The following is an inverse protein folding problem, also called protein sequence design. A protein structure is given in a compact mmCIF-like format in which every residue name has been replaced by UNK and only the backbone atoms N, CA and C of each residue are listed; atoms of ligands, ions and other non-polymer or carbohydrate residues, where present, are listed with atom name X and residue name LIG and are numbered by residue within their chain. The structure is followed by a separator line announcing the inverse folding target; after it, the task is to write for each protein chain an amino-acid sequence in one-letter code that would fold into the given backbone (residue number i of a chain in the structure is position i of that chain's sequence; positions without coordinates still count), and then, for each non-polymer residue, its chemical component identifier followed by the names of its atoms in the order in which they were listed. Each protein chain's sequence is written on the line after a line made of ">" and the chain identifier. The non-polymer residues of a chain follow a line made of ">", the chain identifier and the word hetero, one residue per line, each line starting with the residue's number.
data_IF_331329356445
#
_entry.id   IF_331329356445
#
_cell.length_a   1.000
_cell.length_b   1.000
_cell.length_c   1.000
_cell.angle_alpha   90.00
_cell.angle_beta   90.00
_cell.angle_gamma   90.00
#
_symmetry.space_group_name_H-M   'P 1'
#
loop_
_entity.id
_entity.type
_entity.pdbx_description
1 polymer ?
#
# COMPACT_ATOMS: atom_id res chain seq x y z
N UNK A 1 -13.22 25.52 -5.68
CA UNK A 1 -13.08 25.14 -4.71
C UNK A 1 -13.60 23.83 -4.94
N UNK A 2 -13.74 22.74 -5.55
CA UNK A 2 -14.44 22.01 -5.80
C UNK A 2 -14.82 20.29 -5.34
N UNK A 3 -13.51 20.13 -4.80
CA UNK A 3 -13.33 18.81 -4.23
C UNK A 3 -12.82 18.89 -3.14
N UNK A 4 -13.94 18.98 -2.09
CA UNK A 4 -13.88 17.91 -0.59
C UNK A 4 -13.56 16.67 -1.45
N UNK A 5 -12.49 16.03 -0.81
CA UNK A 5 -11.95 14.52 -1.03
C UNK A 5 -13.16 13.58 -0.34
N UNK A 6 -14.09 13.48 -0.11
CA UNK A 6 -15.09 12.77 0.19
C UNK A 6 -14.27 11.38 0.45
N UNK A 7 -13.68 10.70 1.76
CA UNK A 7 -13.52 9.55 1.21
C UNK A 7 -14.42 8.95 1.79
N UNK A 8 -14.40 7.55 0.83
CA UNK A 8 -15.20 6.53 0.87
C UNK A 8 -15.52 5.75 1.99
N UNK A 9 -16.83 5.54 2.30
CA UNK A 9 -17.01 4.87 3.45
C UNK A 9 -18.25 3.61 3.34
N UNK A 10 -18.00 2.39 3.99
CA UNK A 10 -19.21 1.64 3.86
C UNK A 10 -18.48 0.09 3.86
N UNK A 11 -19.03 -0.83 4.20
CA UNK A 11 -18.38 -2.31 3.65
C UNK A 11 -18.07 -2.42 2.52
N UNK A 12 -16.98 -3.38 2.40
CA UNK A 12 -16.79 -3.88 0.98
C UNK A 12 -16.37 -2.99 0.05
N UNK A 13 -15.95 -2.51 0.26
CA UNK A 13 -14.86 -0.65 -0.32
C UNK A 13 -13.84 -1.45 -0.95
N UNK A 14 -13.55 -1.33 -1.92
CA UNK A 14 -11.95 -2.08 -2.35
C UNK A 14 -11.22 -0.29 -2.32
N UNK A 15 -10.39 -0.14 -2.62
CA UNK A 15 -9.72 1.28 -2.66
C UNK A 15 -8.27 1.24 -2.81
N UNK A 16 -7.65 1.69 -3.31
CA UNK A 16 -6.18 2.57 -3.72
C UNK A 16 -5.79 3.57 -3.23
N UNK A 17 -5.23 3.29 -2.07
CA UNK A 17 -5.00 4.43 -1.35
C UNK A 17 -3.32 4.30 -1.48
N UNK A 18 -3.11 5.77 -1.46
CA UNK A 18 -1.43 6.11 -1.34
C UNK A 18 -1.60 7.49 -1.19
N UNK A 19 0.36 7.64 -0.35
CA UNK A 19 0.71 9.07 0.22
C UNK A 19 1.94 9.49 -0.72
N UNK A 20 2.63 10.53 -1.04
CA UNK A 20 3.82 10.72 -0.94
C UNK A 20 4.29 11.87 0.19
N UNK A 21 6.24 11.71 -0.07
CA UNK A 21 7.22 13.00 0.68
C UNK A 21 6.45 14.36 0.29
N UNK A 22 6.19 15.32 1.08
CA UNK A 22 6.00 16.42 0.71
C UNK A 22 7.06 16.84 -0.24
N UNK A 23 6.69 17.54 -0.58
CA UNK A 23 7.81 18.41 -2.01
C UNK A 23 8.57 16.84 -2.83
N UNK A 24 7.70 15.86 -3.03
CA UNK A 24 8.21 14.77 -3.62
C UNK A 24 9.50 13.95 -2.44
N UNK A 25 9.65 14.37 -2.02
CA UNK A 25 11.13 13.67 -1.23
C UNK A 25 11.14 12.79 -0.55
N UNK A 26 11.82 11.90 -0.32
CA UNK A 26 11.83 10.63 0.13
C UNK A 26 11.36 10.53 1.49
N UNK A 27 10.40 9.53 1.67
CA UNK A 27 10.09 9.47 3.36
C UNK A 27 11.05 8.27 3.51
N UNK A 28 10.95 7.25 3.32
CA UNK A 28 11.59 6.57 3.83
C UNK A 28 13.41 6.32 3.23
N UNK A 29 14.22 6.61 4.05
CA UNK A 29 15.94 6.67 4.22
C UNK A 29 16.75 5.49 4.30
N UNK A 30 15.81 4.69 5.06
CA UNK A 30 17.18 3.66 5.01
C UNK A 30 16.30 2.15 5.34
N UNK A 31 16.63 1.28 5.68
CA UNK A 31 15.72 -0.11 5.98
C UNK A 31 14.84 0.13 7.70
N UNK A 32 14.78 0.61 8.19
CA UNK A 32 14.29 1.15 9.39
C UNK A 32 13.33 1.40 9.28
N UNK A 33 13.61 2.86 8.75
CA UNK A 33 12.28 3.51 8.48
C UNK A 33 10.97 2.53 7.48
N UNK A 34 11.12 1.91 6.60
CA UNK A 34 10.64 0.78 5.94
C UNK A 34 9.90 -0.27 6.93
N UNK A 35 10.58 -0.77 8.27
CA UNK A 35 10.49 -1.66 9.09
C UNK A 35 9.29 -1.06 9.92
N UNK A 36 9.81 0.10 10.73
CA UNK A 36 8.54 0.76 11.22
C UNK A 36 7.30 0.99 10.68
N UNK A 37 7.47 1.48 9.27
CA UNK A 37 6.45 1.70 8.54
C UNK A 37 5.10 0.32 8.42
N UNK A 38 5.75 -0.72 8.08
CA UNK A 38 5.54 -2.00 7.99
C UNK A 38 4.97 -2.38 9.58
N UNK A 39 5.75 -2.78 10.46
CA UNK A 39 5.30 -2.44 12.07
C UNK A 39 3.67 -2.16 12.03
N UNK A 40 3.90 -1.05 12.27
CA UNK A 40 2.57 0.15 12.31
C UNK A 40 1.16 -0.21 11.45
N UNK A 41 1.58 -0.68 10.05
CA UNK A 41 0.96 -1.03 9.61
C UNK A 41 0.12 -2.55 10.34
N UNK A 42 0.70 -3.44 10.27
CA UNK A 42 0.71 -4.47 10.67
C UNK A 42 -0.09 -4.36 12.43
N UNK A 43 0.26 -3.95 13.02
CA UNK A 43 -0.41 -3.25 14.60
C UNK A 43 -1.80 -3.07 14.40
N UNK A 44 -1.94 -2.17 13.16
CA UNK A 44 -3.03 -1.85 13.55
C UNK A 44 -4.41 -2.59 12.53
N UNK A 45 -3.69 -3.61 11.57
CA UNK A 45 -4.72 -4.40 10.74
C UNK A 45 -4.25 -5.60 11.43
N UNK A 46 -3.68 -6.40 12.41
CA UNK A 46 -3.78 -7.40 13.13
C UNK A 46 -3.24 -7.24 14.66
N UNK A 47 -4.13 -6.45 15.27
CA UNK A 47 -3.54 -6.06 16.57
C UNK A 47 -3.52 -7.54 17.85
N UNK A 48 -3.99 -8.35 17.10
CA UNK A 48 -3.59 -9.68 18.07
C UNK A 48 -2.10 -10.44 18.04
N UNK A 49 -1.95 -9.85 16.71
CA UNK A 49 -0.61 -10.68 16.35
C UNK A 49 0.43 -9.62 16.90
N UNK A 50 0.03 -8.60 16.81
CA UNK A 50 1.25 -7.75 17.14
C UNK A 50 0.47 -6.88 18.11
N UNK A 51 0.10 -7.27 19.91
CA UNK A 51 -0.20 -5.61 20.12
C UNK A 51 0.71 -4.42 20.32
N UNK A 52 -0.15 -3.02 19.98
CA UNK A 52 0.54 -2.11 20.24
C UNK A 52 0.46 -2.08 21.83
N UNK A 53 1.29 -1.87 22.73
CA UNK A 53 1.04 -1.51 24.03
C UNK A 53 0.50 -0.09 24.33
N UNK A 54 0.28 0.75 23.87
CA UNK A 54 -0.18 2.22 23.83
C UNK A 54 -0.95 2.49 22.78
N UNK A 55 -2.09 1.78 22.07
CA UNK A 55 -2.69 2.01 21.22
C UNK A 55 -4.30 1.30 21.25
N UNK A 56 -4.95 2.25 21.35
CA UNK A 56 -6.90 1.43 21.04
C UNK A 56 -6.18 0.97 19.34
N UNK A 57 -6.64 -0.43 19.34
CA UNK A 57 -6.64 -1.35 18.29
C UNK A 57 -8.37 -1.19 17.88
N UNK A 58 -8.25 -1.05 16.65
CA UNK A 58 -9.48 -1.26 15.36
C UNK A 58 -10.00 -3.01 16.05
N UNK A 59 -11.17 -3.07 15.84
CA UNK A 59 -11.58 -4.34 15.74
C UNK A 59 -11.05 -5.70 14.62
N UNK A 60 -10.87 -6.61 15.69
CA UNK A 60 -10.31 -8.06 14.20
C UNK A 60 -10.96 -7.36 12.96
N UNK A 61 -10.41 -7.78 11.94
CA UNK A 61 -10.77 -8.02 10.54
C UNK A 61 -11.58 -6.60 10.17
N UNK A 62 -11.40 -5.55 10.47
CA UNK A 62 -12.15 -4.24 10.04
C UNK A 62 -11.57 -3.86 8.88
N UNK A 63 -10.58 -4.51 8.37
CA UNK A 63 -9.59 -4.42 6.68
C UNK A 63 -8.69 -5.19 6.40
N UNK A 64 -8.64 -5.63 5.17
CA UNK A 64 -8.03 -6.26 4.74
C UNK A 64 -7.13 -5.74 4.00
N UNK A 65 -5.54 -5.72 3.92
CA UNK A 65 -4.65 -5.23 3.09
C UNK A 65 -4.54 -6.29 2.05
N UNK A 66 -4.57 -5.79 0.60
CA UNK A 66 -4.45 -7.21 -0.37
C UNK A 66 -3.31 -6.88 -1.09
N UNK A 67 -3.05 -5.73 -1.37
CA UNK A 67 -1.20 -5.47 -1.87
C UNK A 67 -0.86 -4.51 -1.62
N UNK A 68 0.36 -4.49 -1.44
CA UNK A 68 1.39 -2.99 -1.18
C UNK A 68 2.08 -2.85 -1.84
N UNK A 69 2.92 -1.31 -1.86
CA UNK A 69 4.47 -1.16 -2.21
C UNK A 69 4.85 -0.04 -1.42
N UNK A 70 6.08 -0.05 -0.72
CA UNK A 70 7.11 0.85 -0.12
C UNK A 70 8.00 1.20 -1.21
N UNK A 71 8.27 2.67 -1.58
CA UNK A 71 9.16 3.37 -1.99
C UNK A 71 9.65 4.43 -1.58
N UNK A 72 11.29 4.42 -2.02
CA UNK A 72 11.71 6.02 -1.00
C UNK A 72 11.10 6.91 -0.50
N UNK A 73 9.97 7.63 -1.71
CA UNK A 73 9.14 8.88 -1.70
C UNK A 73 7.80 8.77 -1.80
N UNK A 74 6.99 7.68 -1.79
CA UNK A 74 5.63 7.13 -1.73
C UNK A 74 5.20 5.81 -0.98
N UNK A 75 4.20 5.32 -1.18
CA UNK A 75 3.48 4.37 -1.13
C UNK A 75 2.10 3.74 -2.03
N UNK A 76 1.74 2.56 -2.04
CA UNK A 76 0.46 2.22 -2.66
C UNK A 76 -0.44 1.16 -1.37
N UNK A 77 -1.37 1.03 -1.47
CA UNK A 77 -1.90 0.16 -0.52
C UNK A 77 -3.53 -0.16 -1.69
N UNK A 78 -3.70 -1.84 -1.68
CA UNK A 78 -5.13 -1.88 -1.80
C UNK A 78 -5.85 -2.39 -0.35
N UNK A 79 -6.55 -1.77 -0.17
CA UNK A 79 -7.16 -1.96 1.06
C UNK A 79 -8.88 -2.56 0.62
N UNK A 80 -9.22 -3.74 1.58
CA UNK A 80 -10.45 -3.88 1.29
C UNK A 80 -11.04 -3.22 3.11
N UNK A 81 -11.85 -2.73 3.17
CA UNK A 81 -12.55 -2.03 4.35
C UNK A 81 -13.87 -2.89 4.63
N UNK A 82 -13.45 -3.79 5.83
CA UNK A 82 -14.96 -4.63 5.93
C UNK A 82 -16.14 -4.94 6.98
N UNK A 83 -16.37 -2.89 7.08
CA UNK A 83 -16.98 -2.54 8.08
C UNK A 83 -17.45 -0.97 7.60
N UNK A 84 -17.84 -0.62 8.88
CA UNK A 84 -18.21 0.78 9.32
C UNK A 84 -17.13 1.81 9.33
N UNK A 85 -15.32 1.18 9.86
CA UNK A 85 -14.42 1.86 10.59
C UNK A 85 -14.20 3.00 8.71
N UNK A 86 -13.81 4.04 8.95
CA UNK A 86 -13.49 4.38 7.69
C UNK A 86 -12.11 4.30 7.61
N UNK A 87 -11.35 3.73 6.43
CA UNK A 87 -9.77 3.87 6.21
C UNK A 87 -9.21 4.90 6.63
N UNK A 88 -9.74 5.90 6.66
CA UNK A 88 -9.29 7.67 6.65
C UNK A 88 -8.35 7.39 8.20
N UNK A 89 -9.37 6.66 8.95
CA UNK A 89 -9.13 5.93 10.49
C UNK A 89 -7.75 5.24 10.79
N UNK A 90 -7.43 4.47 9.83
CA UNK A 90 -6.33 3.59 9.39
C UNK A 90 -4.86 4.49 9.22
N UNK A 91 -5.60 5.05 8.21
CA UNK A 91 -4.47 6.17 7.40
C UNK A 91 -3.87 6.79 8.41
N UNK A 92 -4.85 7.83 9.31
CA UNK A 92 -4.44 9.04 10.23
C UNK A 92 -3.30 8.17 11.57
N UNK A 93 -3.65 6.99 11.75
CA UNK A 93 -3.17 5.99 12.69
C UNK A 93 -1.70 6.35 12.19
N UNK A 94 -1.80 5.59 10.61
CA UNK A 94 -0.32 5.19 10.38
C UNK A 94 0.79 6.31 9.91
N UNK A 95 0.24 7.27 9.58
CA UNK A 95 1.02 8.63 8.66
C UNK A 95 1.36 9.55 9.93
N UNK A 96 0.33 9.68 10.85
CA UNK A 96 0.77 10.32 12.24
C UNK A 96 1.89 9.81 12.89
N UNK A 97 1.78 8.13 13.13
CA UNK A 97 2.64 7.89 13.98
C UNK A 97 3.98 7.81 13.28
N UNK A 98 3.85 7.18 11.88
CA UNK A 98 5.19 7.43 10.86
C UNK A 98 5.80 8.58 11.34
N UNK A 99 5.00 9.90 10.96
CA UNK A 99 5.45 11.01 10.75
C UNK A 99 6.43 11.81 12.27
N UNK A 100 5.86 11.22 13.40
CA UNK A 100 6.58 11.40 14.74
C UNK A 100 7.45 10.59 14.56
N UNK A 101 7.94 9.28 14.12
CA UNK A 101 8.88 8.62 14.20
C UNK A 101 10.04 9.31 13.55
N UNK A 102 9.67 9.65 11.98
CA UNK A 102 10.95 10.23 10.98
C UNK A 102 11.39 11.40 11.54
N UNK A 103 10.52 12.44 11.75
CA UNK A 103 10.77 13.76 12.52
C UNK A 103 11.35 13.56 13.33
N UNK A 104 11.25 12.89 14.15
CA UNK A 104 12.39 12.17 16.06
C UNK A 104 13.51 12.15 15.10
N UNK A 105 14.04 10.94 14.11
CA UNK A 105 15.05 10.27 13.89
C UNK A 105 15.65 10.98 13.05
N UNK A 106 15.35 11.83 12.43
CA UNK A 106 15.92 13.00 11.17
C UNK A 106 16.32 13.89 11.79
N UNK A 107 15.80 14.40 13.11
CA UNK A 107 15.59 16.03 13.70
C UNK A 107 14.96 16.88 12.84
N UNK A 108 13.91 16.54 12.32
CA UNK A 108 13.37 17.14 11.09
C UNK A 108 12.10 17.91 11.78
N UNK A 109 11.43 18.88 11.10
CA UNK A 109 10.28 19.34 11.88
C UNK A 109 8.90 20.12 10.23
N UNK A 110 7.66 19.43 10.24
CA UNK A 110 6.72 19.93 9.57
C UNK A 110 6.20 18.74 9.32
N UNK A 111 5.53 18.46 7.90
CA UNK A 111 5.05 17.50 7.11
C UNK A 111 6.12 16.80 6.62
N UNK A 112 5.71 15.60 7.04
CA UNK A 112 6.26 14.56 5.97
C UNK A 112 5.54 13.98 4.64
N UNK A 113 4.51 13.87 4.87
CA UNK A 113 3.34 13.59 3.75
C UNK A 113 3.07 15.11 2.96
N UNK A 114 2.56 14.83 1.64
CA UNK A 114 1.72 16.12 0.86
C UNK A 114 0.65 15.91 1.60
N UNK A 115 -0.12 16.25 1.93
CA UNK A 115 -1.13 16.45 2.50
C UNK A 115 -1.95 15.21 3.27
N UNK A 116 -3.21 14.92 2.71
CA UNK A 116 -3.72 13.40 3.18
C UNK A 116 -3.60 13.08 2.04
N UNK A 117 -4.12 11.37 2.49
CA UNK A 117 -3.72 10.70 1.58
C UNK A 117 -4.62 10.69 0.54
N UNK A 118 -4.15 9.87 -0.52
CA UNK A 118 -5.37 9.83 -1.78
C UNK A 118 -6.07 8.60 -1.95
N UNK A 119 -7.30 8.32 -1.89
CA UNK A 119 -8.08 7.40 -2.07
C UNK A 119 -8.31 7.04 -3.60
N UNK A 120 -9.09 6.10 -3.98
CA UNK A 120 -9.44 5.82 -5.33
C UNK A 120 -10.06 4.62 -5.52
N UNK A 121 -11.82 4.51 -5.58
CA UNK A 121 -12.15 3.25 -5.46
C UNK A 121 -11.67 2.14 -6.77
N UNK A 122 -11.54 0.75 -6.19
CA UNK A 122 -11.95 -0.20 -7.02
C UNK A 122 -13.09 -0.70 -7.38
N UNK A 123 -13.36 -0.31 -8.93
CA UNK A 123 -14.74 -0.66 -8.96
C UNK A 123 -14.94 -1.89 -9.81
N UNK A 124 -13.94 -2.51 -9.93
CA UNK A 124 -14.03 -4.12 -10.63
C UNK A 124 -12.93 -5.22 -10.73
N UNK A 125 -13.34 -6.27 -11.13
CA UNK A 125 -12.08 -7.35 -11.09
C UNK A 125 -10.77 -6.67 -12.18
N UNK A 126 -11.06 -5.90 -12.88
CA UNK A 126 -10.25 -5.77 -14.28
C UNK A 126 -9.30 -4.62 -13.50
N UNK A 127 -9.64 -3.82 -13.32
CA UNK A 127 -9.08 -2.42 -12.13
C UNK A 127 -8.33 -3.36 -10.89
N UNK A 128 -8.87 -4.34 -9.87
CA UNK A 128 -8.08 -4.53 -9.16
C UNK A 128 -6.98 -5.49 -9.74
N UNK A 129 -7.18 -6.34 -10.89
CA UNK A 129 -5.81 -7.35 -11.39
C UNK A 129 -4.65 -6.33 -11.65
N UNK A 130 -5.38 -4.87 -12.87
CA UNK A 130 -3.98 -4.44 -13.07
C UNK A 130 -3.59 -3.47 -12.24
N UNK A 131 -4.44 -2.74 -11.18
CA UNK A 131 -3.65 -2.07 -9.88
C UNK A 131 -2.50 -3.04 -9.39
N UNK A 132 -3.21 -3.95 -9.04
CA UNK A 132 -2.01 -4.85 -7.90
C UNK A 132 -0.64 -5.20 -8.97
N UNK A 133 -0.77 -5.34 -9.98
CA UNK A 133 0.65 -5.53 -11.06
C UNK A 133 1.26 -3.74 -11.30
N UNK A 134 0.38 -2.99 -11.10
CA UNK A 134 1.22 -1.99 -11.10
C UNK A 134 1.69 -1.36 -10.14
N UNK A 135 0.96 -1.95 -8.69
CA UNK A 135 2.27 -1.60 -7.79
C UNK A 135 3.19 -2.39 -7.19
N UNK A 136 3.14 -3.74 -7.40
CA UNK A 136 4.40 -4.69 -7.56
C UNK A 136 5.19 -4.44 -8.53
N UNK A 137 5.50 -3.93 -9.90
CA UNK A 137 5.96 -3.16 -10.98
C UNK A 137 6.75 -1.77 -10.59
N UNK A 138 5.86 -1.41 -9.65
CA UNK A 138 5.96 0.65 -8.97
C UNK A 138 8.02 0.21 -9.09
N UNK A 139 8.50 -0.81 -7.80
CA UNK A 139 10.25 -0.24 -7.77
C UNK A 139 10.55 0.05 -9.54
N UNK A 140 10.21 -0.95 -10.49
CA UNK A 140 10.62 -0.70 -11.41
C UNK A 140 10.90 0.47 -12.41
N UNK A 141 9.36 0.62 -12.55
CA UNK A 141 8.65 2.13 -12.73
C UNK A 141 8.98 3.00 -12.43
N UNK A 142 9.93 3.44 -11.33
CA UNK A 142 10.27 4.36 -10.85
C UNK A 142 12.12 4.37 -10.73
N UNK A 143 12.27 3.11 -11.30
CA UNK A 143 14.30 3.07 -11.61
C UNK A 143 14.50 2.39 -10.68
N UNK A 144 14.40 1.87 -9.07
CA UNK A 144 14.90 1.72 -7.97
C UNK A 144 15.32 0.12 -7.66
N UNK A 145 15.17 -1.11 -8.70
CA UNK A 145 15.51 -1.82 -9.01
C UNK A 145 14.98 -2.41 -10.61
N UNK A 146 15.87 -3.59 -11.28
CA UNK A 146 15.16 -4.13 -12.26
C UNK A 146 14.17 -5.61 -12.28
N UNK A 147 14.66 -5.69 -10.92
CA UNK A 147 14.14 -7.21 -10.45
C UNK A 147 12.86 -6.92 -9.20
N UNK A 148 11.37 -6.51 -9.70
CA UNK A 148 9.89 -6.50 -8.95
C UNK A 148 10.68 -7.69 -7.90
N UNK A 149 10.39 -8.54 -7.99
CA UNK A 149 10.51 -9.88 -7.18
C UNK A 149 11.20 -9.91 -6.39
N UNK A 150 12.87 -9.67 -5.90
CA UNK A 150 13.45 -9.53 -4.87
C UNK A 150 13.13 -7.89 -4.22
N UNK A 151 12.18 -7.43 -4.92
CA UNK A 151 12.38 -6.01 -3.67
C UNK A 151 11.18 -6.27 -2.39
N UNK A 152 11.82 -6.30 -1.43
CA UNK A 152 11.73 -7.03 0.26
C UNK A 152 10.67 -6.00 0.61
N UNK A 153 10.08 -4.68 0.33
CA UNK A 153 9.61 -3.32 1.15
C UNK A 153 8.05 -3.39 -0.20
N UNK A 154 7.55 -4.62 -0.98
CA UNK A 154 6.58 -5.05 -1.55
C UNK A 154 5.88 -6.15 -1.19
N UNK A 155 4.23 -6.22 -1.24
CA UNK A 155 3.96 -7.51 -0.90
C UNK A 155 4.22 -8.55 -2.17
N UNK A 156 4.54 -8.21 -3.62
CA UNK A 156 5.10 -9.10 -4.46
C UNK A 156 5.03 -10.91 -4.02
N UNK A 157 6.28 -10.57 -3.32
CA UNK A 157 7.20 -11.90 -2.29
C UNK A 157 5.91 -12.73 -1.80
N UNK A 158 4.94 -12.27 -1.31
CA UNK A 158 3.98 -12.96 -0.73
C UNK A 158 2.53 -13.73 -1.56
N UNK A 159 2.85 -13.07 -2.87
CA UNK A 159 1.89 -13.66 -4.13
C UNK A 159 2.64 -14.53 -4.76
N UNK A 160 4.09 -14.56 -5.11
CA UNK A 160 5.15 -15.38 -5.58
C UNK A 160 5.19 -17.03 -4.95
N UNK A 161 4.94 -16.35 -3.53
CA UNK A 161 5.37 -17.66 -2.32
C UNK A 161 4.00 -17.78 -1.15
N UNK A 162 4.08 -18.96 -1.62
CA UNK A 162 2.81 -19.42 -0.60
C UNK A 162 3.09 -18.99 0.88
N UNK A 163 4.65 -19.63 1.47
CA UNK A 163 5.05 -19.50 2.74
C UNK A 163 6.06 -18.25 3.17
N UNK A 164 5.74 -17.33 2.62
CA UNK A 164 6.36 -16.69 3.49
C UNK A 164 6.23 -16.16 4.84
N UNK A 165 7.45 -16.00 5.60
CA UNK A 165 7.02 -15.25 7.05
C UNK A 165 6.51 -14.22 7.21
N UNK A 166 5.53 -13.84 7.91
CA UNK A 166 4.94 -12.58 8.39
C UNK A 166 4.79 -11.99 7.41
N UNK A 167 3.29 -13.17 6.38
CA UNK A 167 2.32 -12.37 5.23
C UNK A 167 1.52 -11.28 6.09
N UNK A 168 1.36 -10.39 5.57
CA UNK A 168 0.19 -9.73 6.26
C UNK A 168 -0.83 -8.96 4.70
N UNK A 169 -0.76 -9.65 3.76
CA UNK A 169 -1.65 -9.53 2.94
C UNK A 169 -2.48 -10.80 2.41
N UNK A 170 -3.81 -10.17 3.11
CA UNK A 170 -4.85 -11.21 1.77
C UNK A 170 -5.01 -11.32 0.37
N UNK A 171 -4.02 -12.39 -0.03
CA UNK A 171 -3.66 -12.74 -1.28
C UNK A 171 -5.03 -13.11 -2.12
N UNK A 172 -5.56 -13.73 -1.78
CA UNK A 172 -6.65 -15.10 -1.92
C UNK A 172 -7.42 -14.41 -3.05
N UNK A 173 -7.69 -12.86 -2.86
CA UNK A 173 -9.07 -12.34 -3.41
C UNK A 173 -8.59 -11.90 -5.28
N UNK A 174 -6.53 -11.66 -5.08
CA UNK A 174 -6.16 -11.22 -6.56
C UNK A 174 -5.82 -12.25 -7.14
N UNK A 175 -5.30 -13.33 -6.35
CA UNK A 175 -4.58 -14.70 -6.95
C UNK A 175 -5.79 -15.41 -7.31
N UNK A 176 -7.21 -15.30 -7.08
CA UNK A 176 -8.50 -16.05 -7.48
C UNK A 176 -9.02 -15.51 -8.64
N UNK A 177 -8.47 -13.93 -9.04
CA UNK A 177 -8.77 -13.32 -10.78
C UNK A 177 -7.95 -14.53 -11.23
N UNK A 178 -7.02 -15.41 -11.37
CA UNK A 178 -6.24 -16.17 -12.51
C UNK A 178 -6.47 -17.57 -11.80
N UNK A 179 -5.72 -18.45 -13.43
CA UNK A 179 -6.01 -19.72 -13.51
C UNK A 179 -5.43 -20.30 -11.60
N UNK A 180 -4.04 -19.84 -11.19
CA UNK A 180 -3.06 -19.82 -10.88
C UNK A 180 -2.31 -19.32 -10.53
N UNK A 181 -1.34 -19.60 -9.61
CA UNK A 181 -0.65 -18.13 -8.72
C UNK A 181 0.71 -17.64 -9.87
N UNK A 182 1.32 -19.02 -10.56
CA UNK A 182 1.73 -18.39 -11.57
C UNK A 182 1.77 -17.38 -12.75
N UNK A 183 -0.06 -17.88 -13.08
CA UNK A 183 -0.31 -16.68 -14.47
C UNK A 183 -0.39 -15.44 -13.71
N UNK A 184 -0.17 -14.84 -12.45
CA UNK A 184 -0.51 -13.86 -11.68
C UNK A 184 0.75 -13.18 -11.90
N UNK A 185 1.95 -14.41 -11.49
CA UNK A 185 3.39 -13.66 -11.99
C UNK A 185 3.61 -13.34 -13.64
N UNK A 186 3.30 -14.14 -14.14
CA UNK A 186 3.55 -14.07 -15.51
C UNK A 186 2.30 -12.87 -16.31
N UNK A 187 1.22 -12.58 -15.88
CA UNK A 187 0.47 -11.35 -15.97
C UNK A 187 1.30 -9.78 -15.58
N UNK A 188 2.17 -10.08 -14.48
CA UNK A 188 2.61 -9.14 -14.03
C UNK A 188 3.83 -8.58 -14.53
N UNK A 189 4.46 -9.20 -15.00
CA UNK A 189 5.79 -9.35 -15.72
C UNK A 189 5.81 -8.97 -17.56
N UNK A 190 4.85 -9.84 -18.25
CA UNK A 190 4.58 -9.70 -19.92
C UNK A 190 4.00 -8.55 -19.63
N UNK A 191 3.38 -7.50 -19.28
CA UNK A 191 2.77 -5.91 -18.80
C UNK A 191 3.74 -5.29 -18.00
N UNK A 192 4.44 -5.24 -17.83
CA UNK A 192 5.85 -4.23 -17.54
C UNK A 192 5.74 -3.33 -18.74
N UNK A 193 5.86 -3.42 -19.94
CA UNK A 193 5.77 -2.52 -21.14
C UNK A 193 4.67 -1.56 -21.15
N UNK A 194 3.75 -2.24 -21.34
CA UNK A 194 2.37 -1.77 -20.94
C UNK A 194 1.98 -0.71 -19.63
N UNK A 195 2.63 -1.33 -18.97
CA UNK A 195 2.58 -0.08 -17.59
C UNK A 195 3.10 0.89 -17.61
N UNK A 196 4.80 0.96 -18.17
CA UNK A 196 5.61 1.62 -18.35
C UNK A 196 4.92 2.77 -19.43
N UNK A 197 4.55 2.60 -20.75
CA UNK A 197 4.23 3.41 -21.86
C UNK A 197 2.88 4.05 -21.07
N UNK A 198 2.23 3.66 -20.53
CA UNK A 198 0.25 4.09 -20.13
C UNK A 198 0.54 5.21 -19.28
N UNK A 199 0.57 5.90 -19.70
CA UNK A 199 0.42 7.75 -19.03
C UNK A 199 -0.63 7.53 -18.32
N UNK A 200 -2.10 6.72 -18.63
CA UNK A 200 -3.13 6.67 -17.84
C UNK A 200 -3.32 6.03 -16.79
N UNK A 201 -2.65 4.75 -16.84
CA UNK A 201 -2.34 4.04 -15.26
C UNK A 201 -1.23 4.74 -14.44
N UNK A 202 -0.69 5.15 -15.12
CA UNK A 202 0.41 5.97 -14.23
C UNK A 202 -0.38 7.43 -13.47
N UNK A 203 -1.25 7.80 -13.83
CA UNK A 203 -2.05 9.36 -13.39
C UNK A 203 -3.47 8.63 -12.32
N UNK A 204 -3.50 7.25 -12.52
CA UNK A 204 -4.33 6.64 -11.57
C UNK A 204 -3.84 6.91 -10.21
N UNK A 205 -2.51 7.11 -10.36
CA UNK A 205 -1.13 6.72 -8.93
C UNK A 205 -0.70 7.69 -8.44
N UNK A 206 -0.42 9.35 -9.32
CA UNK A 206 0.49 10.57 -8.80
C UNK A 206 -0.33 11.57 -8.84
N UNK A 207 -0.92 11.23 -8.90
CA UNK A 207 -1.89 12.68 -9.27
C UNK A 207 -3.24 12.56 -8.19
#
# INVERSE_FOLDING_TARGET
>A
MKYRDYKLQGENIFSHIYNRGNRKENIFLDDDDFSFFLLRLKQNLYPHIEKPQRMKCFPENSFSLLCYILIPNHFHFIIRQNGDIPVSKLMLKLTTSYSIHFNKKYEKVGHVFQGEFKQKPVENDSYLMWLSAYIHQNPRLHKITNDAESYKWSSYQEYLKPAVPDKICDTGLILGLFENPPSYQKFVEENYNILEQNKNIRKFCHD
#
